data_IF_911546007748
#
_entry.id   IF_911546007748
#
_cell.length_a   1.000
_cell.length_b   1.000
_cell.length_c   1.000
_cell.angle_alpha   90.00
_cell.angle_beta   90.00
_cell.angle_gamma   90.00
#
_symmetry.space_group_name_H-M   'P 1'
#
loop_
_entity.id
_entity.type
_entity.pdbx_description
1 polymer ?
#
# COMPACT_ATOMS: atom_id res chain seq x y z
N UNK A 1 -16.03 25.45 -17.10
CA UNK A 1 -15.20 24.14 -16.79
C UNK A 1 -15.64 24.15 -15.72
N UNK A 2 -15.82 23.16 -14.77
CA UNK A 2 -15.78 22.91 -13.55
C UNK A 2 -14.78 22.10 -13.37
N UNK A 3 -13.60 22.27 -11.93
CA UNK A 3 -12.68 22.05 -11.62
C UNK A 3 -12.94 20.18 -11.20
N UNK A 4 -11.85 19.52 -11.82
CA UNK A 4 -11.63 17.78 -11.95
C UNK A 4 -10.70 17.76 -10.38
N UNK A 5 -11.25 16.92 -9.69
CA UNK A 5 -10.16 16.30 -8.60
C UNK A 5 -9.45 15.24 -8.04
N UNK A 6 -8.63 14.98 -8.23
CA UNK A 6 -8.33 14.04 -7.77
C UNK A 6 -7.90 13.61 -6.20
N UNK A 7 -8.14 12.54 -5.55
CA UNK A 7 -8.20 12.28 -3.81
C UNK A 7 -6.97 11.68 -4.05
N UNK A 8 -5.86 12.38 -2.87
CA UNK A 8 -4.58 12.40 -2.96
C UNK A 8 -4.65 11.58 -1.67
N UNK A 9 -5.71 11.08 -1.10
CA UNK A 9 -5.83 10.04 0.32
C UNK A 9 -7.07 9.81 1.00
N UNK A 10 -7.68 9.30 1.69
CA UNK A 10 -8.70 8.55 1.83
C UNK A 10 -8.70 8.11 3.44
N UNK A 11 -8.67 8.22 4.58
CA UNK A 11 -8.64 7.53 5.80
C UNK A 11 -10.32 6.78 6.39
N UNK A 12 -9.91 6.26 7.18
CA UNK A 12 -10.64 5.67 7.87
C UNK A 12 -12.42 5.05 7.81
N UNK A 13 -12.47 4.30 6.53
CA UNK A 13 -13.75 3.86 6.68
C UNK A 13 -13.70 2.15 6.94
N UNK A 14 -14.70 1.25 7.07
CA UNK A 14 -14.78 0.04 7.80
C UNK A 14 -14.52 -0.58 6.59
N UNK A 15 -14.82 -0.40 4.88
CA UNK A 15 -14.89 -1.05 3.76
C UNK A 15 -14.64 -0.40 2.71
N UNK A 16 -14.05 -1.14 2.07
CA UNK A 16 -13.67 -0.72 0.19
C UNK A 16 -15.13 0.19 0.00
N UNK A 17 -16.46 -0.76 0.29
CA UNK A 17 -17.81 -0.33 -0.76
C UNK A 17 -18.42 0.78 -0.06
N UNK A 18 -17.80 0.94 1.43
CA UNK A 18 -18.19 2.19 2.15
C UNK A 18 -17.23 3.16 1.62
N UNK A 19 -16.21 3.05 0.98
CA UNK A 19 -15.59 4.39 0.74
C UNK A 19 -16.14 4.42 -0.49
N UNK A 20 -16.15 3.00 -1.32
CA UNK A 20 -16.35 3.93 -3.02
C UNK A 20 -17.72 4.72 -2.81
N UNK A 21 -18.74 4.09 -1.88
CA UNK A 21 -20.27 4.73 -2.61
C UNK A 21 -20.03 6.23 -1.47
N UNK A 22 -19.33 6.17 -0.44
CA UNK A 22 -19.38 7.60 0.05
C UNK A 22 -18.80 8.58 -0.84
N UNK A 23 -17.42 8.47 -1.44
CA UNK A 23 -16.59 9.13 -2.12
C UNK A 23 -17.54 9.62 -3.46
N UNK A 24 -18.28 8.94 -4.52
CA UNK A 24 -18.43 9.35 -5.85
C UNK A 24 -19.86 9.53 -5.24
N UNK A 25 -20.84 9.46 -3.74
CA UNK A 25 -21.76 10.57 -3.25
C UNK A 25 -21.71 11.62 -2.90
N UNK A 26 -20.45 11.95 -2.60
CA UNK A 26 -19.98 13.23 -1.97
C UNK A 26 -19.60 14.06 -3.20
N UNK A 27 -19.24 13.45 -4.36
CA UNK A 27 -18.06 14.55 -5.18
C UNK A 27 -18.62 14.17 -7.01
N UNK A 28 -20.16 14.19 -7.03
CA UNK A 28 -20.73 13.66 -8.10
C UNK A 28 -19.81 14.23 -9.21
N UNK A 29 -20.06 13.29 -10.02
CA UNK A 29 -19.02 14.26 -12.09
C UNK A 29 -17.98 14.94 -12.05
N UNK A 30 -17.38 14.90 -10.51
CA UNK A 30 -16.14 15.78 -10.58
C UNK A 30 -14.84 14.91 -10.17
N UNK A 31 -15.30 13.57 -9.74
CA UNK A 31 -14.34 12.20 -9.20
C UNK A 31 -13.56 11.85 -10.37
N UNK A 32 -12.05 11.95 -11.12
CA UNK A 32 -11.67 11.31 -11.96
C UNK A 32 -11.07 10.18 -11.69
N UNK A 33 -9.92 9.62 -10.43
CA UNK A 33 -9.37 9.00 -9.95
C UNK A 33 -9.57 8.68 -8.21
N UNK A 34 -9.43 7.34 -8.19
CA UNK A 34 -10.07 7.04 -6.59
C UNK A 34 -9.09 5.90 -5.93
N UNK A 35 -8.32 6.59 -4.65
CA UNK A 35 -7.28 5.85 -4.24
C UNK A 35 -7.74 4.14 -3.71
N UNK A 36 -6.83 3.15 -3.79
CA UNK A 36 -7.27 1.94 -2.99
C UNK A 36 -7.34 2.00 -1.73
N UNK A 37 -7.42 2.83 -0.77
CA UNK A 37 -7.82 3.32 0.42
C UNK A 37 -7.04 2.73 1.76
N UNK A 38 -6.86 3.50 2.84
CA UNK A 38 -6.23 2.85 3.98
C UNK A 38 -7.27 1.92 4.71
N UNK A 39 -8.23 1.04 4.30
CA UNK A 39 -8.62 0.52 4.80
C UNK A 39 -8.40 -0.84 5.98
N UNK A 40 -9.12 -0.95 6.78
CA UNK A 40 -9.22 -2.15 7.61
C UNK A 40 -7.82 -2.89 7.82
N UNK A 41 -6.79 -3.66 7.62
CA UNK A 41 -5.56 -3.81 8.52
C UNK A 41 -4.24 -2.87 8.09
N UNK A 42 -4.37 -2.36 7.11
CA UNK A 42 -3.96 -1.21 6.47
C UNK A 42 -3.97 0.15 6.66
N UNK A 43 -4.61 0.39 7.59
CA UNK A 43 -5.01 1.66 8.51
C UNK A 43 -3.71 2.20 9.05
N UNK A 44 -2.92 3.62 8.69
CA UNK A 44 -1.55 3.77 8.52
C UNK A 44 -0.66 2.50 7.56
N UNK A 45 -1.02 3.36 6.10
CA UNK A 45 -0.52 2.60 4.97
C UNK A 45 0.84 2.47 5.28
N UNK A 46 1.91 3.00 6.13
CA UNK A 46 3.42 2.31 5.94
C UNK A 46 3.20 1.38 7.19
N UNK A 47 2.69 1.65 8.87
CA UNK A 47 2.77 1.15 9.79
C UNK A 47 2.59 -0.74 10.20
N UNK A 48 1.72 -1.13 9.04
CA UNK A 48 1.43 -2.73 8.61
C UNK A 48 2.54 -3.08 8.44
N UNK A 49 3.43 -2.51 7.32
CA UNK A 49 5.16 -3.09 7.11
C UNK A 49 5.55 -3.31 8.51
N UNK A 50 5.40 -3.03 9.82
CA UNK A 50 6.65 -3.60 10.58
C UNK A 50 6.56 -5.08 10.64
N UNK A 51 5.84 -5.59 10.51
CA UNK A 51 5.95 -7.28 10.19
C UNK A 51 6.45 -7.66 9.30
N UNK A 52 7.04 -7.15 8.28
CA UNK A 52 7.43 -7.58 7.05
C UNK A 52 9.05 -7.50 7.25
N UNK A 53 9.55 -6.74 7.92
CA UNK A 53 11.36 -6.91 7.88
C UNK A 53 11.22 -7.99 9.33
N UNK A 54 12.72 -8.36 9.30
CA UNK A 54 13.11 -9.22 10.63
C UNK A 54 13.18 -8.81 11.57
N UNK A 55 12.50 -9.66 12.95
CA UNK A 55 12.05 -9.42 13.91
C UNK A 55 13.33 -8.10 14.86
N UNK A 56 15.21 -9.09 14.15
CA UNK A 56 15.87 -8.60 15.12
C UNK A 56 16.36 -6.77 14.35
N UNK A 57 16.11 -6.92 13.34
CA UNK A 57 16.14 -5.02 12.76
C UNK A 57 15.27 -4.30 13.09
N UNK A 58 14.19 -4.41 13.61
CA UNK A 58 13.02 -3.55 13.50
C UNK A 58 13.36 -2.50 15.01
N UNK A 59 12.69 -1.18 14.98
CA UNK A 59 12.98 -0.14 15.65
C UNK A 59 12.16 -0.16 16.20
N UNK A 60 12.03 0.54 17.67
CA UNK A 60 10.77 0.27 18.52
C UNK A 60 10.34 1.78 18.40
N UNK A 61 9.78 2.23 17.35
CA UNK A 61 9.58 3.77 17.39
C UNK A 61 7.76 3.62 18.52
N UNK A 62 7.31 2.88 18.81
CA UNK A 62 6.39 2.88 19.58
C UNK A 62 6.16 2.19 20.83
N UNK A 63 7.54 1.60 21.04
CA UNK A 63 7.78 1.28 22.42
C UNK A 63 8.08 -0.17 22.55
N UNK A 64 7.71 -1.03 21.47
CA UNK A 64 7.81 -2.63 21.52
C UNK A 64 9.29 -2.70 21.94
N UNK A 65 9.54 -3.76 22.50
CA UNK A 65 10.97 -4.36 22.83
C UNK A 65 11.18 -5.00 21.40
N UNK A 66 12.58 -4.72 20.79
CA UNK A 66 13.14 -4.66 19.37
C UNK A 66 13.85 -5.93 19.96
N UNK A 67 13.64 -7.57 19.11
CA UNK A 67 14.55 -8.50 19.45
C UNK A 67 16.07 -8.30 18.94
N UNK A 68 17.05 -8.69 19.88
CA UNK A 68 18.53 -8.46 19.79
C UNK A 68 18.72 -9.49 18.38
N UNK A 69 19.78 -9.20 17.96
CA UNK A 69 20.55 -10.19 16.89
C UNK A 69 20.94 -11.27 17.51
N UNK A 70 20.68 -12.53 17.31
CA UNK A 70 21.29 -13.60 17.99
C UNK A 70 23.01 -13.57 17.75
N UNK A 71 23.54 -13.84 19.11
CA UNK A 71 25.14 -14.47 18.99
C UNK A 71 25.56 -14.70 17.32
N UNK A 72 25.11 -15.80 17.10
CA UNK A 72 25.54 -16.86 15.75
C UNK A 72 25.01 -16.33 14.84
N UNK A 73 24.30 -14.68 14.36
CA UNK A 73 23.64 -14.41 13.05
C UNK A 73 24.87 -13.62 13.13
N UNK A 74 25.17 -13.41 11.25
CA UNK A 74 25.99 -12.85 10.36
C UNK A 74 26.00 -11.37 10.16
N UNK A 75 24.75 -10.81 10.42
CA UNK A 75 23.84 -9.13 10.36
C UNK A 75 23.74 -9.01 8.55
N UNK A 76 23.82 -10.32 8.21
CA UNK A 76 23.88 -10.04 6.73
C UNK A 76 22.39 -10.82 6.69
N UNK A 77 21.43 -9.67 5.61
CA UNK A 77 20.10 -10.02 5.44
C UNK A 77 20.38 -10.61 3.64
N UNK A 78 19.38 -11.07 3.23
CA UNK A 78 18.97 -11.54 2.07
C UNK A 78 17.62 -10.82 1.27
N UNK A 79 16.81 -11.59 0.55
CA UNK A 79 15.76 -10.78 0.21
C UNK A 79 14.63 -12.15 0.87
N UNK A 80 15.06 -12.75 1.29
CA UNK A 80 13.83 -14.00 1.82
C UNK A 80 13.84 -13.41 3.47
N UNK A 81 14.90 -12.61 3.85
CA UNK A 81 14.35 -12.41 5.02
C UNK A 81 13.65 -11.23 5.26
N UNK A 82 13.08 -10.40 3.75
CA UNK A 82 11.99 -9.37 3.66
C UNK A 82 10.73 -10.20 3.07
N UNK A 83 10.02 -9.81 3.58
CA UNK A 83 8.46 -10.85 3.40
C UNK A 83 8.44 -10.20 2.26
N UNK A 84 7.39 -10.60 1.27
CA UNK A 84 7.01 -9.99 0.38
C UNK A 84 5.71 -8.62 0.82
N UNK A 85 5.40 -7.68 0.30
CA UNK A 85 4.92 -6.47 0.68
C UNK A 85 3.16 -6.48 1.17
N UNK A 86 2.89 -7.23 0.04
CA UNK A 86 1.46 -7.78 0.06
C UNK A 86 0.08 -6.36 -0.19
N UNK A 87 1.26 -5.29 -1.01
CA UNK A 87 0.51 -4.31 -1.27
C UNK A 87 -0.15 -4.48 -2.73
N UNK A 88 0.88 -6.02 -3.58
CA UNK A 88 -0.30 -6.34 -5.26
C UNK A 88 -1.55 -7.00 -4.26
N UNK A 89 -1.41 -7.94 -3.55
CA UNK A 89 -2.50 -8.56 -2.98
C UNK A 89 -3.88 -7.50 -2.77
N UNK A 90 -3.41 -6.64 -1.54
CA UNK A 90 -4.22 -5.30 -1.20
C UNK A 90 -4.98 -4.55 -2.18
N UNK A 91 -4.03 -4.00 -3.30
CA UNK A 91 -4.31 -2.87 -4.44
C UNK A 91 -5.49 -4.21 -5.86
N UNK A 92 -4.62 -5.07 -5.50
CA UNK A 92 -5.57 -5.99 -6.77
C UNK A 92 -7.30 -6.50 -5.59
N UNK A 93 -7.33 -6.87 -4.86
CA UNK A 93 -8.52 -6.94 -3.64
C UNK A 93 -9.59 -5.71 -4.25
N UNK A 94 -9.07 -4.41 -3.60
CA UNK A 94 -9.62 -3.33 -4.06
C UNK A 94 -10.21 -2.96 -5.12
N UNK A 95 -9.46 -3.07 -6.36
CA UNK A 95 -9.59 -3.14 -7.87
C UNK A 95 -10.77 -3.92 -8.04
N UNK A 96 -11.10 -5.70 -7.89
CA UNK A 96 -11.99 -6.25 -7.89
C UNK A 96 -13.05 -5.38 -7.33
N UNK A 97 -13.25 -4.72 -6.15
CA UNK A 97 -14.69 -4.66 -5.26
C UNK A 97 -15.09 -2.99 -6.17
N UNK A 98 -13.78 -2.54 -6.88
CA UNK A 98 -13.80 -1.03 -7.37
C UNK A 98 -14.50 -1.75 -8.87
N UNK A 99 -14.11 -2.84 -9.42
CA UNK A 99 -14.88 -3.29 -11.17
C UNK A 99 -16.70 -3.85 -10.81
N UNK A 100 -16.65 -4.62 -9.69
CA UNK A 100 -18.15 -5.16 -9.19
C UNK A 100 -19.18 -3.79 -9.33
N UNK A 101 -18.44 -2.82 -8.25
CA UNK A 101 -19.25 -1.43 -7.88
C UNK A 101 -19.88 -0.58 -9.04
N UNK A 102 -18.65 -0.59 -10.04
CA UNK A 102 -18.93 0.15 -11.80
C UNK A 102 -19.47 -0.92 -12.25
N UNK A 103 -19.85 -1.81 -12.27
CA UNK A 103 -20.68 -2.66 -13.46
C UNK A 103 -22.01 -2.74 -12.95
N UNK A 104 -22.37 -2.63 -11.86
CA UNK A 104 -23.37 -2.68 -11.30
C UNK A 104 -24.39 -1.29 -11.41
N UNK A 105 -23.20 -0.11 -11.83
CA UNK A 105 -23.78 1.13 -12.60
C UNK A 105 -23.97 1.98 -11.15
N UNK A 106 -23.04 1.59 -10.11
CA UNK A 106 -23.06 2.53 -8.66
C UNK A 106 -22.16 3.35 -9.37
N UNK A 107 -21.07 3.61 -9.54
CA UNK A 107 -20.11 4.33 -9.96
C UNK A 107 -19.79 4.76 -11.61
N UNK A 108 -19.66 6.08 -11.73
CA UNK A 108 -18.92 6.68 -13.50
C UNK A 108 -18.33 5.37 -14.02
N UNK A 109 -19.03 4.94 -15.14
CA UNK A 109 -17.42 4.28 -15.68
C UNK A 109 -16.40 5.16 -16.60
N UNK A 110 -16.51 6.02 -16.32
CA UNK A 110 -14.84 6.75 -16.79
C UNK A 110 -14.01 7.08 -15.20
N UNK A 111 -14.37 6.74 -14.23
CA UNK A 111 -13.79 6.54 -13.54
C UNK A 111 -12.55 5.87 -12.98
N UNK A 112 -11.16 6.37 -12.61
CA UNK A 112 -9.93 5.37 -13.04
C UNK A 112 -9.39 4.92 -11.41
N UNK A 113 -8.82 3.56 -11.09
CA UNK A 113 -8.24 3.69 -9.98
C UNK A 113 -6.87 4.10 -10.26
N UNK A 114 -6.47 4.52 -8.58
CA UNK A 114 -4.96 4.81 -8.44
C UNK A 114 -4.99 4.03 -7.43
N UNK A 115 -3.45 3.34 -7.52
CA UNK A 115 -2.76 2.75 -6.66
C UNK A 115 -1.74 3.60 -6.09
N UNK A 116 -1.36 3.15 -4.69
CA UNK A 116 -0.15 4.04 -3.59
C UNK A 116 0.76 3.23 -3.78
N UNK A 117 1.69 3.13 -3.99
CA UNK A 117 3.25 2.53 -2.86
C UNK A 117 4.03 3.52 -2.41
N UNK A 118 4.30 2.81 -1.17
CA UNK A 118 5.44 3.76 -0.32
C UNK A 118 6.48 3.77 -1.02
N UNK A 119 7.67 4.76 -0.47
CA UNK A 119 8.85 4.58 -1.24
C UNK A 119 9.41 3.92 -0.17
N UNK A 120 10.22 2.73 -0.51
CA UNK A 120 10.98 1.91 0.02
C UNK A 120 11.77 2.97 1.40
N UNK A 121 12.53 3.78 1.42
CA UNK A 121 13.27 4.94 2.29
C UNK A 121 12.07 4.82 3.35
N UNK A 122 11.19 5.13 2.89
CA UNK A 122 9.96 5.50 3.78
C UNK A 122 9.83 4.44 5.18
N UNK A 123 9.27 3.66 4.26
CA UNK A 123 9.07 1.90 5.10
C UNK A 123 9.87 1.75 6.07
N UNK A 124 11.55 1.46 5.26
CA UNK A 124 12.60 1.57 6.09
C UNK A 124 13.09 2.22 7.34
N UNK A 125 12.63 3.54 7.15
CA UNK A 125 13.20 4.18 7.92
C UNK A 125 12.01 4.63 9.35
N UNK A 126 10.72 3.93 8.72
CA UNK A 126 9.52 3.95 9.75
C UNK A 126 9.90 2.73 10.57
N UNK A 127 10.70 1.80 10.38
CA UNK A 127 10.77 0.28 10.90
C UNK A 127 11.65 -0.70 11.10
N UNK A 128 12.89 0.16 10.61
CA UNK A 128 14.61 -0.79 10.80
C UNK A 128 15.00 -0.08 11.50
N UNK A 129 15.87 -0.05 12.87
CA UNK A 129 17.01 0.65 13.04
C UNK A 129 18.06 0.59 12.21
N UNK A 130 18.89 2.11 12.87
CA UNK A 130 19.66 2.54 11.87
C UNK A 130 20.75 2.00 10.61
N UNK A 131 21.35 1.08 11.68
CA UNK A 131 22.53 -0.23 11.08
C UNK A 131 22.08 -0.85 10.64
N UNK A 132 20.76 -1.37 10.16
CA UNK A 132 20.78 -2.22 9.13
C UNK A 132 19.61 -1.60 7.83
N UNK A 133 19.54 -0.32 7.93
CA UNK A 133 18.66 0.43 7.02
C UNK A 133 19.36 0.47 5.78
N UNK A 134 20.49 0.91 5.42
CA UNK A 134 21.19 0.56 4.04
C UNK A 134 20.78 -1.12 3.25
N UNK A 135 21.23 -1.92 4.10
CA UNK A 135 21.01 -3.26 3.33
C UNK A 135 19.19 -3.46 3.10
N UNK A 136 18.86 -3.06 4.41
CA UNK A 136 17.25 -3.48 4.22
C UNK A 136 16.31 -2.64 3.05
N UNK A 137 17.09 -1.46 3.03
CA UNK A 137 16.43 -0.77 2.08
C UNK A 137 16.17 -1.31 0.29
N UNK A 138 17.46 -1.86 -0.11
CA UNK A 138 18.04 -2.34 -1.25
C UNK A 138 16.86 -3.49 -1.36
N UNK A 139 16.85 -4.52 -0.45
CA UNK A 139 15.96 -5.52 -0.58
C UNK A 139 14.55 -5.26 -0.47
N UNK A 140 13.88 -4.37 0.46
CA UNK A 140 12.75 -4.37 0.49
C UNK A 140 12.23 -3.10 -0.74
N UNK A 141 13.37 -2.51 -1.53
CA UNK A 141 12.77 -1.95 -2.85
C UNK A 141 12.60 -3.41 -3.85
N UNK A 142 13.48 -4.31 -3.49
CA UNK A 142 13.18 -5.40 -4.73
C UNK A 142 11.70 -5.92 -3.91
N UNK A 143 11.21 -6.22 -3.12
CA UNK A 143 10.02 -6.37 -2.72
C UNK A 143 8.64 -5.22 -3.21
N UNK A 144 9.14 -4.00 -3.12
CA UNK A 144 8.17 -3.27 -3.93
C UNK A 144 7.87 -3.43 -5.12
N UNK A 145 9.14 -3.42 -5.43
CA UNK A 145 9.13 -3.51 -7.58
C UNK A 145 8.05 -4.98 -7.75
N UNK A 146 8.12 -6.00 -7.05
CA UNK A 146 7.96 -7.26 -7.70
C UNK A 146 6.21 -7.37 -7.01
N UNK A 147 5.75 -6.35 -6.03
CA UNK A 147 4.39 -6.09 -6.23
C UNK A 147 3.81 -5.49 -7.37
N UNK A 148 4.68 -3.90 -7.56
CA UNK A 148 4.67 -3.02 -8.37
C UNK A 148 4.01 -3.70 -10.27
N UNK A 149 5.04 -4.99 -10.31
CA UNK A 149 4.69 -5.47 -11.67
C UNK A 149 3.29 -6.67 -11.49
N UNK A 150 3.37 -7.16 -10.40
CA UNK A 150 1.94 -7.75 -9.91
C UNK A 150 0.66 -6.77 -10.70
N UNK A 151 0.70 -5.90 -10.27
CA UNK A 151 -0.38 -5.03 -9.40
C UNK A 151 -0.22 -4.66 -11.39
N UNK A 152 0.73 -4.26 -11.97
CA UNK A 152 0.51 -3.91 -13.74
C UNK A 152 0.16 -4.83 -14.12
N UNK A 153 0.33 -6.21 -14.17
CA UNK A 153 -0.11 -7.43 -14.90
C UNK A 153 -1.65 -7.83 -14.21
N UNK A 154 -2.13 -7.06 -13.21
CA UNK A 154 -3.19 -7.48 -12.83
C UNK A 154 -4.27 -6.47 -12.60
N UNK A 155 -4.01 -5.22 -13.42
CA UNK A 155 -4.58 -4.45 -13.93
C UNK A 155 -4.71 -3.77 -15.36
N UNK A 156 -5.73 -3.43 -16.18
CA UNK A 156 -6.02 -2.82 -17.47
C UNK A 156 -4.70 -1.52 -17.34
N UNK A 157 -4.38 -0.93 -18.28
CA UNK A 157 -3.93 0.30 -18.70
C UNK A 157 -4.91 1.20 -18.56
N UNK A 158 -6.31 1.53 -19.67
CA UNK A 158 -7.32 1.99 -18.98
C UNK A 158 -7.93 2.39 -18.20
N UNK A 159 -7.72 1.46 -16.90
CA UNK A 159 -8.88 2.00 -15.72
C UNK A 159 -7.16 2.60 -14.49
N UNK A 160 -6.07 2.31 -15.16
CA UNK A 160 -5.04 2.98 -14.14
C UNK A 160 -4.80 4.38 -14.31
N UNK A 161 -5.23 5.10 -13.25
CA UNK A 161 -4.58 6.33 -12.79
C UNK A 161 -3.33 6.45 -12.50
N UNK A 162 -2.77 7.38 -13.19
CA UNK A 162 -0.72 8.03 -13.03
C UNK A 162 -1.19 9.23 -12.27
#
# INVERSE_FOLDING_TARGET
MRPQCHLAHITAMVSTEEVLSKVCSALPRRLRSILDGETDVRNNYIGWQLDYFPKETRDSILGVTTAELPPDHSGIFSLESAKATQYDIAALEFYKTFMKLRDEGTMPQALRFQVSLPSPLSSVKAHVKADFQPQLESLYEQRILESLATIIEGMPAEDRAI
#
